data_IF_626556537266
#
_entry.id   IF_626556537266
#
_cell.length_a   1.000
_cell.length_b   1.000
_cell.length_c   1.000
_cell.angle_alpha   90.00
_cell.angle_beta   90.00
_cell.angle_gamma   90.00
#
_symmetry.space_group_name_H-M   'P 1'
#
loop_
_entity.id
_entity.type
_entity.pdbx_description
1 polymer ?
#
# COMPACT_ATOMS: atom_id res chain seq x y z
N UNK A 1 -34.21 -13.99 -7.59
CA UNK A 1 -32.88 -14.12 -7.14
C UNK A 1 -32.86 -12.78 -6.92
N UNK A 2 -33.23 -12.63 -5.77
CA UNK A 2 -32.79 -11.17 -5.34
C UNK A 2 -31.55 -10.70 -5.04
N UNK A 3 -30.43 -10.26 -5.93
CA UNK A 3 -29.25 -9.47 -5.40
C UNK A 3 -29.39 -8.90 -3.75
N UNK A 4 -28.80 -9.47 -3.09
CA UNK A 4 -28.56 -9.18 -2.44
C UNK A 4 -27.30 -8.07 -2.39
N UNK A 5 -28.17 -6.47 -2.14
CA UNK A 5 -27.17 -5.34 -2.72
C UNK A 5 -26.28 -5.51 -1.06
N UNK A 6 -25.39 -5.40 -1.80
CA UNK A 6 -23.91 -5.47 -0.51
C UNK A 6 -24.01 -3.51 -0.52
N UNK A 7 -24.67 -3.35 1.02
CA UNK A 7 -24.89 -1.98 0.88
C UNK A 7 -23.29 -1.54 1.31
N UNK A 8 -22.50 -0.32 -0.07
CA UNK A 8 -21.81 0.21 1.21
C UNK A 8 -21.43 0.37 2.35
N UNK A 9 -20.61 0.23 2.81
CA UNK A 9 -19.70 0.01 3.96
C UNK A 9 -20.27 1.44 4.73
N UNK A 10 -20.18 2.83 3.84
CA UNK A 10 -19.95 4.04 4.46
C UNK A 10 -21.20 4.57 4.34
N UNK A 11 -22.22 3.66 3.78
CA UNK A 11 -23.94 3.90 4.36
C UNK A 11 -24.23 3.91 5.76
N UNK A 12 -23.40 3.58 6.96
CA UNK A 12 -22.76 3.72 8.09
C UNK A 12 -22.59 4.81 8.94
N UNK A 13 -21.75 5.81 7.57
CA UNK A 13 -21.66 7.00 8.50
C UNK A 13 -22.59 8.26 7.94
N UNK A 14 -22.65 9.12 8.64
CA UNK A 14 -23.27 10.37 8.65
C UNK A 14 -22.66 11.03 7.33
N UNK A 15 -23.15 12.10 6.89
CA UNK A 15 -23.22 12.91 5.99
C UNK A 15 -21.25 13.91 6.57
N UNK A 16 -21.60 14.18 7.88
CA UNK A 16 -20.75 14.75 8.23
C UNK A 16 -19.20 13.77 8.54
N UNK A 17 -19.64 12.58 8.76
CA UNK A 17 -18.45 11.29 9.03
C UNK A 17 -17.66 10.98 7.61
N UNK A 18 -18.73 11.20 6.83
CA UNK A 18 -18.20 11.29 4.94
C UNK A 18 -17.10 12.10 4.83
N UNK A 19 -17.78 13.63 5.17
CA UNK A 19 -17.16 14.65 4.83
C UNK A 19 -15.85 14.91 5.48
N UNK A 20 -15.75 14.32 6.81
CA UNK A 20 -14.66 14.22 7.64
C UNK A 20 -13.56 13.51 7.21
N UNK A 21 -14.00 11.86 6.87
CA UNK A 21 -12.96 11.38 6.34
C UNK A 21 -12.49 11.80 4.46
N UNK A 22 -13.45 12.41 4.11
CA UNK A 22 -12.88 12.93 2.40
C UNK A 22 -11.89 13.97 2.47
N UNK A 23 -11.86 14.75 3.85
CA UNK A 23 -11.04 15.86 3.97
C UNK A 23 -9.52 15.84 3.83
N UNK A 24 -8.67 16.98 3.23
CA UNK A 24 -7.66 16.84 3.20
C UNK A 24 -6.51 18.05 2.76
N UNK A 25 -6.49 17.86 4.27
CA UNK A 25 -5.66 19.06 5.00
C UNK A 25 -4.16 19.41 4.24
N UNK A 26 -4.13 20.57 3.57
CA UNK A 26 -2.64 20.78 3.23
C UNK A 26 -2.43 19.23 2.18
N UNK A 27 -3.12 18.40 1.59
CA UNK A 27 -2.28 17.92 1.49
C UNK A 27 -2.03 16.00 1.41
N UNK A 28 -2.56 16.33 3.32
CA UNK A 28 -2.05 14.91 3.67
C UNK A 28 -3.84 14.75 4.20
N UNK A 29 -3.58 13.46 5.47
CA UNK A 29 -4.72 12.83 5.82
C UNK A 29 -5.59 13.16 6.53
N UNK A 30 -6.95 13.42 6.61
CA UNK A 30 -7.77 13.85 7.15
C UNK A 30 -7.41 13.92 9.19
N UNK A 31 -8.11 14.94 9.44
CA UNK A 31 -7.75 15.00 11.41
C UNK A 31 -8.44 13.84 12.02
N UNK A 32 -9.64 13.24 11.23
CA UNK A 32 -10.44 12.23 11.94
C UNK A 32 -9.66 10.40 11.49
N UNK A 33 -8.50 10.86 11.20
CA UNK A 33 -7.56 9.13 10.75
C UNK A 33 -6.23 9.86 11.44
N UNK A 34 -5.91 8.85 13.06
CA UNK A 34 -4.91 9.42 13.55
C UNK A 34 -3.96 8.05 13.11
N UNK A 35 -2.61 8.06 12.62
CA UNK A 35 -1.88 7.40 12.34
C UNK A 35 -0.71 6.89 13.40
N UNK A 36 -0.86 5.45 13.56
CA UNK A 36 0.43 5.21 14.59
C UNK A 36 -0.26 5.57 16.37
N UNK A 37 -1.04 5.59 16.56
CA UNK A 37 -1.58 6.64 18.50
C UNK A 37 -0.84 4.99 18.83
N UNK A 38 -1.64 3.95 18.33
CA UNK A 38 -1.49 2.64 19.43
C UNK A 38 0.03 1.76 19.20
N UNK A 39 0.80 2.17 17.78
CA UNK A 39 1.60 1.49 17.36
C UNK A 39 3.35 1.41 18.28
N UNK A 40 3.56 0.62 18.37
CA UNK A 40 4.96 0.13 18.75
C UNK A 40 5.96 -0.06 18.28
N UNK A 41 7.53 0.66 18.69
CA UNK A 41 8.40 0.50 17.80
C UNK A 41 9.03 -0.44 16.92
N UNK A 42 8.72 -1.95 17.30
CA UNK A 42 9.05 -3.05 16.94
C UNK A 42 8.22 -3.26 16.11
N UNK A 43 6.73 -3.13 16.46
CA UNK A 43 6.18 -3.96 15.01
C UNK A 43 6.44 -2.77 14.26
N UNK A 44 6.31 -1.19 14.30
CA UNK A 44 6.59 -0.57 13.15
C UNK A 44 7.87 -0.54 12.02
N UNK A 45 8.83 -1.19 12.86
CA UNK A 45 9.91 -1.56 12.38
C UNK A 45 9.95 -2.71 11.73
N UNK A 46 9.46 -3.98 12.12
CA UNK A 46 8.34 -4.69 11.27
C UNK A 46 7.86 -4.62 10.10
N UNK A 47 7.09 -3.66 9.55
CA UNK A 47 6.59 -3.98 8.65
C UNK A 47 7.31 -4.03 7.19
N UNK A 48 7.03 -4.54 6.24
CA UNK A 48 7.62 -4.81 5.54
C UNK A 48 8.38 -3.90 4.49
N UNK A 49 7.43 -2.69 4.02
CA UNK A 49 8.07 -1.38 3.38
C UNK A 49 9.16 -1.06 4.21
N UNK A 50 8.65 -0.46 5.45
CA UNK A 50 9.77 0.08 6.17
C UNK A 50 11.21 -0.81 6.36
N UNK A 51 11.43 -2.33 6.73
CA UNK A 51 11.92 -3.15 6.66
C UNK A 51 12.89 -3.19 5.40
N UNK A 52 12.07 -3.37 4.49
CA UNK A 52 12.92 -3.30 3.05
C UNK A 52 13.36 -1.82 2.71
N UNK A 53 12.51 -0.45 2.92
CA UNK A 53 13.62 0.60 2.85
C UNK A 53 14.91 0.63 4.10
N UNK A 54 15.02 0.27 4.88
CA UNK A 54 15.97 0.27 6.03
C UNK A 54 16.87 -1.00 5.15
N UNK A 55 16.65 -2.05 4.24
CA UNK A 55 17.84 -3.09 3.52
C UNK A 55 18.41 -1.93 2.68
N UNK A 56 17.66 -1.01 2.09
CA UNK A 56 18.00 -0.88 0.51
C UNK A 56 19.14 0.89 1.10
N UNK A 57 18.45 1.17 1.87
CA UNK A 57 19.53 2.14 2.73
C UNK A 57 20.47 2.18 2.92
N UNK A 58 20.78 1.17 4.26
CA UNK A 58 21.77 0.72 4.52
C UNK A 58 22.93 -0.25 3.76
N UNK A 59 22.19 -0.79 2.60
CA UNK A 59 23.14 -1.06 1.53
C UNK A 59 23.32 0.09 0.87
N UNK A 60 22.79 1.20 0.53
CA UNK A 60 22.83 2.19 -0.34
C UNK A 60 24.09 3.11 0.27
N UNK A 61 24.64 3.01 1.88
CA UNK A 61 25.41 3.58 2.65
C UNK A 61 26.68 2.52 2.69
N UNK A 62 26.52 1.18 2.60
CA UNK A 62 27.68 0.72 2.83
C UNK A 62 28.53 0.11 1.40
N UNK A 63 27.85 0.78 0.31
CA UNK A 63 28.12 0.44 -1.26
C UNK A 63 28.79 2.47 -1.90
N UNK A 64 28.64 3.21 -0.57
CA UNK A 64 28.83 4.60 -1.13
C UNK A 64 27.73 4.79 -2.19
N UNK A 65 26.63 4.00 -2.51
CA UNK A 65 25.47 4.32 -3.62
C UNK A 65 25.49 3.01 -4.13
N UNK A 66 23.93 2.80 -4.52
CA UNK A 66 23.46 1.63 -5.25
C UNK A 66 23.42 1.94 -6.95
N UNK A 67 23.76 1.77 -7.48
CA UNK A 67 24.35 1.75 -9.59
C UNK A 67 23.64 2.20 -10.41
N UNK A 68 23.06 2.71 -11.00
CA UNK A 68 21.94 3.32 -11.90
C UNK A 68 22.52 2.49 -13.00
N UNK A 69 21.52 1.97 -13.86
CA UNK A 69 21.54 1.86 -15.32
C UNK A 69 21.67 3.16 -15.93
N UNK A 70 21.74 3.54 -17.34
CA UNK A 70 21.16 4.25 -18.21
C UNK A 70 19.86 4.60 -17.99
N UNK A 71 19.39 4.03 -17.97
CA UNK A 71 17.61 3.68 -17.81
C UNK A 71 17.20 4.14 -16.51
N UNK A 72 18.15 4.39 -15.52
CA UNK A 72 18.02 4.69 -14.37
C UNK A 72 16.94 3.99 -13.45
N UNK A 73 17.35 2.47 -14.24
CA UNK A 73 16.77 1.32 -12.99
C UNK A 73 17.91 0.79 -12.54
N UNK A 74 18.21 -0.17 -10.86
CA UNK A 74 19.41 -0.26 -10.46
C UNK A 74 19.99 -1.21 -11.36
N UNK A 75 20.99 -1.48 -11.39
CA UNK A 75 21.97 -2.60 -11.69
C UNK A 75 21.85 -3.95 -11.35
N UNK A 76 21.64 -4.78 -12.21
CA UNK A 76 21.34 -6.30 -11.62
C UNK A 76 22.55 -6.84 -10.61
N UNK A 77 23.55 -6.14 -10.09
CA UNK A 77 23.82 -6.66 -9.19
C UNK A 77 23.17 -6.34 -7.76
N UNK A 78 22.85 -5.11 -7.58
CA UNK A 78 22.38 -4.57 -6.97
C UNK A 78 20.95 -4.96 -6.27
N UNK A 79 20.27 -4.73 -7.64
CA UNK A 79 18.71 -5.79 -7.65
C UNK A 79 18.45 -7.01 -6.94
N UNK A 80 19.61 -8.24 -7.44
CA UNK A 80 20.00 -9.14 -7.26
C UNK A 80 20.27 -9.32 -5.47
N UNK A 81 20.90 -8.66 -5.08
CA UNK A 81 21.10 -8.37 -3.69
C UNK A 81 20.18 -7.78 -2.80
N UNK A 82 19.42 -7.17 -2.95
CA UNK A 82 18.23 -6.60 -2.61
C UNK A 82 17.06 -7.67 -2.64
N UNK A 83 17.35 -8.19 -3.57
CA UNK A 83 15.77 -9.40 -3.72
C UNK A 83 16.45 -10.32 -2.87
N UNK A 84 17.15 -10.91 -2.97
CA UNK A 84 17.62 -12.25 -2.26
C UNK A 84 17.65 -12.01 -0.93
N UNK A 85 17.65 -10.60 0.22
CA UNK A 85 17.41 -10.54 1.55
C UNK A 85 16.16 -9.88 1.42
N UNK A 86 15.59 -9.05 1.21
CA UNK A 86 14.17 -9.21 0.71
C UNK A 86 12.81 -9.78 1.47
N UNK A 87 12.26 -9.54 2.59
CA UNK A 87 10.79 -10.28 2.81
C UNK A 87 9.39 -9.32 2.08
N UNK A 88 9.12 -9.64 1.49
CA UNK A 88 7.35 -9.19 1.05
C UNK A 88 6.38 -10.02 0.96
N UNK A 89 4.89 -9.44 1.40
CA UNK A 89 4.10 -10.26 1.39
C UNK A 89 3.24 -10.61 0.04
N UNK A 90 2.90 -11.99 0.09
CA UNK A 90 2.95 -12.51 -1.27
C UNK A 90 3.69 -12.48 -2.32
N UNK A 91 4.94 -12.56 -2.02
CA UNK A 91 5.89 -12.40 -3.15
C UNK A 91 6.60 -13.31 -3.19
N UNK A 92 6.75 -14.65 -4.05
CA UNK A 92 7.47 -15.87 -3.83
C UNK A 92 8.28 -15.78 -4.58
N UNK A 93 9.63 -15.82 -4.19
CA UNK A 93 10.88 -15.63 -4.75
C UNK A 93 11.65 -16.69 -6.45
N UNK A 94 10.71 -17.91 -5.98
CA UNK A 94 11.08 -19.41 -6.75
C UNK A 94 10.12 -18.86 -8.18
N UNK A 95 9.03 -18.41 -7.83
CA UNK A 95 7.71 -18.40 -9.35
C UNK A 95 8.47 -16.79 -10.18
N UNK A 96 9.41 -16.00 -9.15
CA UNK A 96 10.18 -14.81 -9.93
C UNK A 96 11.33 -15.35 -10.58
N UNK A 97 12.18 -16.24 -9.99
CA UNK A 97 13.31 -17.17 -10.55
C UNK A 97 12.68 -17.71 -11.84
N UNK A 98 11.79 -18.22 -11.77
CA UNK A 98 11.22 -19.43 -12.71
C UNK A 98 11.07 -18.45 -13.98
N UNK A 99 10.61 -17.68 -13.98
CA UNK A 99 10.46 -16.78 -15.52
C UNK A 99 11.12 -15.78 -15.71
N UNK A 100 12.35 -15.29 -15.20
CA UNK A 100 13.37 -14.73 -15.44
C UNK A 100 14.36 -15.14 -14.77
N UNK A 101 15.59 -15.34 -16.03
CA UNK A 101 16.46 -15.88 -16.30
C UNK A 101 17.36 -15.01 -15.83
N UNK A 102 17.45 -13.63 -15.58
CA UNK A 102 18.34 -12.45 -15.55
C UNK A 102 17.80 -11.66 -15.06
N UNK A 103 17.33 -11.09 -13.64
CA UNK A 103 17.06 -9.83 -12.74
C UNK A 103 16.72 -8.53 -12.82
N UNK A 104 16.24 -8.29 -14.05
CA UNK A 104 16.37 -6.58 -13.54
C UNK A 104 15.38 -5.70 -13.13
N UNK A 105 15.53 -4.62 -12.98
CA UNK A 105 14.85 -4.26 -11.68
C UNK A 105 13.21 -4.13 -11.41
N UNK A 106 12.86 -4.04 -12.65
CA UNK A 106 11.05 -3.99 -13.18
C UNK A 106 10.72 -5.43 -13.04
N UNK A 107 11.44 -6.45 -12.75
CA UNK A 107 11.42 -7.74 -12.76
C UNK A 107 10.90 -8.45 -11.59
N UNK A 108 11.51 -7.20 -10.15
CA UNK A 108 11.28 -7.29 -8.87
C UNK A 108 10.46 -6.04 -8.59
N UNK A 109 9.38 -6.39 -8.58
CA UNK A 109 8.34 -5.16 -7.86
C UNK A 109 9.03 -4.35 -6.65
N UNK A 110 8.56 -5.84 -5.50
CA UNK A 110 9.04 -4.89 -4.20
C UNK A 110 10.31 -4.06 -4.52
N UNK A 111 11.30 -4.27 -4.62
CA UNK A 111 12.69 -3.12 -5.14
C UNK A 111 12.32 -2.20 -5.83
N UNK A 112 11.63 -2.28 -6.81
CA UNK A 112 11.28 -1.07 -7.55
C UNK A 112 10.55 -0.07 -7.19
N UNK A 113 9.70 -0.68 -6.32
CA UNK A 113 8.51 -0.04 -5.78
C UNK A 113 9.49 0.86 -4.58
N UNK A 114 9.51 0.17 -2.98
CA UNK A 114 10.74 0.29 -2.23
C UNK A 114 11.41 1.49 -2.47
N UNK A 115 12.51 1.63 -4.22
CA UNK A 115 13.40 2.39 -4.38
C UNK A 115 12.77 3.72 -5.14
N UNK A 116 11.57 3.85 -5.75
CA UNK A 116 10.59 4.61 -6.09
C UNK A 116 10.19 5.75 -4.93
N UNK A 117 9.66 4.94 -3.83
CA UNK A 117 9.05 5.52 -2.25
C UNK A 117 9.78 5.98 -1.56
N UNK A 118 11.31 5.67 -1.23
CA UNK A 118 12.58 5.98 -0.81
C UNK A 118 12.88 7.44 -1.45
N UNK A 119 12.90 7.32 -2.98
CA UNK A 119 13.27 8.69 -3.82
C UNK A 119 12.30 9.80 -3.62
N UNK A 120 10.93 9.51 -3.40
CA UNK A 120 9.88 10.34 -3.52
C UNK A 120 9.83 11.02 -1.51
N UNK A 121 10.28 9.53 -0.90
CA UNK A 121 10.51 10.36 0.80
C UNK A 121 11.78 11.19 0.72
N UNK A 122 12.05 11.54 -0.39
CA UNK A 122 14.10 12.55 -0.07
C UNK A 122 14.84 11.63 0.72
N UNK A 123 14.51 10.37 0.80
CA UNK A 123 15.53 9.41 1.86
C UNK A 123 16.89 8.61 0.60
N UNK A 124 16.23 8.30 -0.47
CA UNK A 124 17.40 8.44 -1.57
C UNK A 124 17.48 9.60 -2.54
N UNK A 125 18.70 9.66 -2.90
CA UNK A 125 18.96 10.82 -4.17
C UNK A 125 19.62 10.67 -5.27
N UNK A 126 19.89 10.91 -6.46
CA UNK A 126 20.41 10.64 -7.45
C UNK A 126 21.80 11.72 -7.54
N UNK A 127 22.67 10.58 -7.29
CA UNK A 127 24.64 11.44 -7.66
C UNK A 127 25.17 10.94 -8.63
N UNK A 128 25.24 11.69 -9.59
CA UNK A 128 26.00 10.68 -10.98
C UNK A 128 25.02 9.75 -11.68
N UNK A 129 25.72 8.42 -11.97
CA UNK A 129 24.98 6.92 -11.94
C UNK A 129 24.83 6.56 -10.63
N UNK A 130 24.71 7.05 -9.32
CA UNK A 130 24.27 6.37 -7.94
C UNK A 130 23.26 6.89 -7.28
N UNK A 131 22.52 5.93 -6.79
CA UNK A 131 21.36 6.27 -5.79
C UNK A 131 22.02 6.63 -4.38
N UNK A 132 22.47 7.46 -3.71
CA UNK A 132 22.98 7.60 -2.65
C UNK A 132 21.96 7.79 -1.24
N UNK A 133 22.13 7.34 0.05
CA UNK A 133 21.22 7.50 0.71
C UNK A 133 21.46 9.32 1.62
N UNK A 134 20.77 9.97 1.58
CA UNK A 134 20.73 11.69 2.30
C UNK A 134 21.27 11.25 3.70
N UNK A 135 21.32 12.19 4.01
CA UNK A 135 21.04 12.41 5.54
C UNK A 135 19.92 11.41 6.19
N UNK A 136 19.08 12.20 5.76
CA UNK A 136 17.37 11.60 6.69
C UNK A 136 17.55 10.47 5.95
N UNK A 137 17.97 9.51 5.26
CA UNK A 137 18.13 8.03 4.55
C UNK A 137 19.29 7.61 6.03
N UNK A 138 20.13 8.07 6.12
CA UNK A 138 21.09 7.58 6.78
C UNK A 138 20.10 7.62 8.44
N UNK A 139 20.00 8.41 9.26
CA UNK A 139 19.11 8.84 10.14
C UNK A 139 17.82 7.34 10.20
N UNK A 140 17.59 7.26 9.35
CA UNK A 140 16.41 6.19 8.89
C UNK A 140 16.44 4.57 9.38
N UNK A 141 18.17 4.46 8.58
CA UNK A 141 18.45 3.52 8.61
C UNK A 141 19.05 3.06 9.78
N UNK A 142 19.60 3.71 10.65
CA UNK A 142 20.32 3.79 11.70
C UNK A 142 19.08 3.49 12.99
N UNK A 143 17.25 3.29 12.51
CA UNK A 143 16.69 2.97 13.46
C UNK A 143 15.78 3.87 14.42
N UNK A 144 16.06 4.96 13.94
CA UNK A 144 15.20 6.27 14.83
C UNK A 144 14.03 6.07 14.21
N UNK A 145 13.00 6.14 15.42
CA UNK A 145 12.10 5.90 15.39
C UNK A 145 11.09 5.46 14.33
N UNK A 146 10.80 4.33 13.74
CA UNK A 146 9.94 3.42 13.05
C UNK A 146 8.80 3.96 13.02
N UNK A 147 7.92 4.08 14.52
CA UNK A 147 6.55 4.73 14.32
C UNK A 147 6.38 6.34 13.47
N UNK A 148 7.20 7.21 13.84
CA UNK A 148 7.28 8.40 13.12
C UNK A 148 7.57 8.27 11.20
N UNK A 149 8.79 7.58 10.99
CA UNK A 149 9.00 6.80 9.85
C UNK A 149 7.50 6.23 9.22
N UNK A 150 6.55 5.22 9.93
CA UNK A 150 5.39 4.86 9.30
C UNK A 150 4.69 5.76 9.25
N UNK A 151 4.27 6.91 9.70
CA UNK A 151 3.41 8.23 9.88
C UNK A 151 3.62 8.97 8.53
N UNK A 152 4.60 8.93 8.13
CA UNK A 152 5.33 10.08 6.82
C UNK A 152 5.17 9.19 5.80
N UNK A 153 5.87 8.00 5.77
CA UNK A 153 5.40 7.09 4.24
C UNK A 153 3.50 6.33 4.27
N UNK A 154 3.48 6.35 5.60
CA UNK A 154 2.13 6.32 5.18
C UNK A 154 0.89 7.47 4.28
N UNK A 155 1.46 8.58 5.04
CA UNK A 155 0.72 9.57 4.27
C UNK A 155 1.35 9.81 3.30
N UNK A 156 2.66 9.88 2.76
CA UNK A 156 3.86 9.99 1.21
C UNK A 156 2.36 9.84 0.54
N UNK A 157 2.33 7.93 0.75
CA UNK A 157 1.64 6.69 -0.21
C UNK A 157 0.56 6.99 -0.51
N UNK A 158 -0.54 7.37 0.47
CA UNK A 158 -2.07 7.24 0.30
C UNK A 158 -2.45 8.79 -0.13
N UNK A 159 -1.91 9.70 0.11
CA UNK A 159 -2.22 11.06 0.42
C UNK A 159 -1.36 12.07 -1.09
N UNK A 160 -0.10 11.97 -1.12
CA UNK A 160 0.38 12.88 -1.76
C UNK A 160 1.58 12.39 -2.79
N UNK A 161 1.66 11.14 -3.16
CA UNK A 161 1.93 11.10 -4.64
C UNK A 161 0.86 9.93 -5.04
N UNK A 162 1.08 9.84 -6.47
CA UNK A 162 0.15 9.04 -7.64
C UNK A 162 0.53 8.00 -7.69
N UNK A 163 -0.02 6.67 -7.23
CA UNK A 163 0.27 5.63 -7.28
C UNK A 163 0.19 4.81 -8.64
N UNK A 164 -1.31 5.50 -9.51
CA UNK A 164 -1.95 5.42 -10.34
C UNK A 164 -0.30 5.36 -11.35
N UNK A 165 0.69 6.25 -11.28
CA UNK A 165 1.72 6.52 -11.98
C UNK A 165 2.95 4.72 -11.94
N UNK A 166 2.30 4.00 -11.10
CA UNK A 166 2.98 2.68 -11.13
C UNK A 166 2.36 1.56 -11.35
N UNK A 167 0.92 1.93 -11.36
CA UNK A 167 -0.03 0.69 -12.24
C UNK A 167 -0.13 0.66 -13.82
N UNK A 168 0.15 1.61 -14.34
CA UNK A 168 -0.30 2.25 -15.83
C UNK A 168 -1.53 1.25 -16.06
N UNK A 169 -2.38 1.47 -14.86
CA UNK A 169 -4.40 1.40 -15.14
C UNK A 169 -4.69 2.71 -15.61
N UNK A 170 -5.49 3.02 -16.61
CA UNK A 170 -5.92 4.29 -17.54
C UNK A 170 -7.16 4.92 -16.48
N UNK A 171 -7.07 5.15 -15.35
CA UNK A 171 -7.77 5.46 -14.65
C UNK A 171 -7.09 6.77 -13.34
N UNK A 172 -7.65 7.53 -13.94
CA UNK A 172 -7.27 9.27 -13.05
C UNK A 172 -7.18 8.63 -11.72
N UNK A 173 -6.45 8.36 -10.68
CA UNK A 173 -5.90 8.89 -9.14
C UNK A 173 -7.15 7.89 -8.29
N UNK A 174 -8.42 7.32 -8.61
CA UNK A 174 -9.57 6.63 -8.27
C UNK A 174 -8.31 4.92 -7.85
N UNK A 175 -8.43 4.26 -6.80
CA UNK A 175 -9.74 5.16 -5.47
C UNK A 175 -8.86 5.81 -4.48
N UNK A 176 -8.19 6.23 -4.77
CA UNK A 176 -7.11 6.82 -4.01
C UNK A 176 -7.28 8.35 -3.32
N UNK A 177 -8.35 8.91 -4.75
CA UNK A 177 -8.83 10.30 -4.38
C UNK A 177 -9.82 10.39 -2.96
N UNK A 178 -10.52 8.88 -2.50
CA UNK A 178 -11.57 9.06 -1.49
C UNK A 178 -10.57 8.18 -0.66
N UNK A 179 -9.73 8.00 -0.75
CA UNK A 179 -8.86 6.59 0.34
C UNK A 179 -9.12 7.00 1.88
N UNK A 180 -9.38 8.13 2.69
CA UNK A 180 -10.20 8.35 3.76
C UNK A 180 -10.79 7.44 4.04
N UNK A 181 -11.85 7.72 3.29
CA UNK A 181 -13.70 6.82 3.13
C UNK A 181 -12.74 5.13 3.13
N UNK A 182 -11.95 4.42 1.77
CA UNK A 182 -11.51 3.69 2.00
C UNK A 182 -11.24 2.89 3.08
N UNK A 183 -10.43 3.19 3.48
CA UNK A 183 -9.72 3.30 5.03
C UNK A 183 -10.74 3.01 5.55
N UNK A 184 -11.60 3.50 6.29
CA UNK A 184 -12.29 3.41 6.58
C UNK A 184 -13.33 2.37 6.69
N UNK A 185 -14.02 2.01 5.87
CA UNK A 185 -14.67 0.70 4.78
C UNK A 185 -13.93 -0.35 4.93
N UNK A 186 -12.70 -0.18 5.16
CA UNK A 186 -11.63 -1.56 4.90
C UNK A 186 -12.00 -2.28 6.39
N UNK A 187 -11.89 -0.83 7.19
CA UNK A 187 -12.18 -1.43 8.47
C UNK A 187 -13.31 -1.72 9.30
N UNK A 188 -14.16 -2.23 8.24
CA UNK A 188 -15.56 -2.20 8.72
C UNK A 188 -15.95 -3.88 7.96
N UNK A 189 -15.78 -3.79 6.48
CA UNK A 189 -16.05 -5.06 5.77
C UNK A 189 -14.76 -5.67 5.44
N UNK A 190 -13.87 -5.68 5.71
CA UNK A 190 -12.60 -6.60 5.53
C UNK A 190 -12.02 -7.53 7.07
N UNK A 191 -12.74 -7.80 7.93
CA UNK A 191 -12.84 -8.30 9.32
C UNK A 191 -12.38 -9.87 8.30
N UNK A 192 -12.84 -10.34 7.78
CA UNK A 192 -12.82 -11.83 7.06
C UNK A 192 -12.40 -11.89 5.59
N UNK A 193 -11.81 -13.07 5.14
CA UNK A 193 -11.30 -12.88 3.86
C UNK A 193 -12.23 -12.41 2.96
N UNK A 194 -11.60 -11.67 1.63
CA UNK A 194 -12.83 -11.44 0.82
C UNK A 194 -11.84 -10.92 -0.37
N UNK A 195 -12.15 -11.48 -1.25
CA UNK A 195 -11.74 -11.32 -2.70
C UNK A 195 -11.80 -9.49 -2.99
N UNK A 196 -11.51 -8.99 -3.98
CA UNK A 196 -11.10 -7.63 -4.53
C UNK A 196 -12.48 -7.74 -5.06
N UNK A 197 -13.08 -8.45 -5.25
CA UNK A 197 -14.71 -8.27 -6.08
C UNK A 197 -15.67 -8.23 -4.95
N UNK A 198 -15.57 -8.78 -4.18
CA UNK A 198 -16.27 -8.24 -2.66
C UNK A 198 -16.41 -7.31 -1.72
N UNK A 199 -14.73 -6.46 -1.89
CA UNK A 199 -14.00 -5.28 -1.09
C UNK A 199 -14.91 -4.21 -2.12
N UNK A 200 -14.39 -4.13 -3.19
CA UNK A 200 -14.53 -3.09 -4.35
C UNK A 200 -16.08 -2.02 -3.64
N UNK A 201 -16.85 -3.23 -4.64
CA UNK A 201 -18.35 -2.48 -4.42
C UNK A 201 -18.77 -1.67 -2.92
N UNK A 202 -18.00 -2.46 -1.36
CA UNK A 202 -18.48 -2.16 -0.57
C UNK A 202 -17.42 -0.99 0.18
N UNK A 203 -16.41 -0.89 -0.64
CA UNK A 203 -15.58 -0.12 0.41
C UNK A 203 -15.28 1.44 -0.69
N UNK A 204 -15.37 0.99 -1.76
CA UNK A 204 -15.16 2.41 -3.07
C UNK A 204 -15.91 3.19 -3.06
N UNK A 205 -16.36 4.40 -3.94
CA UNK A 205 -17.06 5.22 -4.56
C UNK A 205 -16.74 4.94 -5.75
N UNK A 206 -18.03 4.97 -6.70
CA UNK A 206 -17.61 5.10 -8.24
C UNK A 206 -17.91 6.69 -8.45
N UNK A 207 -17.33 7.39 -8.94
CA UNK A 207 -17.32 8.86 -9.78
C UNK A 207 -18.04 8.46 -11.43
N UNK A 208 -18.38 9.69 -11.53
CA UNK A 208 -18.44 9.26 -13.23
C UNK A 208 -17.13 8.83 -13.92
N UNK A 209 -16.19 9.26 -13.75
CA UNK A 209 -14.83 8.98 -14.09
C UNK A 209 -14.45 7.53 -13.82
N UNK A 210 -14.57 6.66 -13.23
CA UNK A 210 -14.54 5.19 -12.86
C UNK A 210 -15.75 4.63 -13.55
N UNK A 211 -16.52 5.45 -13.48
CA UNK A 211 -17.60 4.32 -14.12
C UNK A 211 -17.67 4.18 -15.87
N UNK A 212 -17.21 5.08 -16.14
CA UNK A 212 -16.31 4.69 -17.74
C UNK A 212 -15.33 4.17 -17.58
N UNK A 213 -14.61 3.46 -17.09
CA UNK A 213 -13.85 2.39 -17.24
C UNK A 213 -13.78 0.88 -16.51
N UNK A 214 -13.55 -0.22 -18.04
CA UNK A 214 -13.54 -1.52 -17.43
C UNK A 214 -13.25 -1.50 -15.98
N UNK A 215 -14.22 -2.39 -15.74
CA UNK A 215 -14.80 -3.41 -14.44
C UNK A 215 -12.82 -3.63 -13.46
N UNK A 216 -12.48 -4.50 -14.87
CA UNK A 216 -10.90 -5.23 -14.76
C UNK A 216 -10.10 -3.77 -14.31
N UNK A 217 -9.62 -2.64 -14.56
CA UNK A 217 -8.96 -1.49 -14.45
C UNK A 217 -9.76 -0.95 -12.81
N UNK A 218 -10.83 -1.41 -12.67
CA UNK A 218 -11.13 -1.20 -11.27
C UNK A 218 -10.12 -1.45 -10.24
N UNK A 219 -10.64 -3.14 -10.41
CA UNK A 219 -10.30 -3.96 -9.82
C UNK A 219 -8.59 -3.82 -9.36
N UNK A 220 -7.73 -3.98 -10.80
CA UNK A 220 -6.04 -3.34 -10.37
C UNK A 220 -6.00 -2.23 -10.02
N UNK A 221 -6.70 -0.94 -10.07
CA UNK A 221 -6.52 0.10 -9.46
C UNK A 221 -6.80 0.15 -7.87
N UNK A 222 -7.85 -0.54 -7.35
CA UNK A 222 -8.45 -0.68 -6.18
C UNK A 222 -7.06 -1.56 -5.37
N UNK A 223 -7.11 -2.77 -6.15
CA UNK A 223 -5.94 -3.82 -5.54
C UNK A 223 -4.55 -3.19 -5.62
N UNK A 224 -4.00 -2.39 -6.87
CA UNK A 224 -2.32 -1.85 -6.35
C UNK A 224 -2.49 -0.76 -5.82
N UNK A 225 -3.51 -0.14 -5.53
CA UNK A 225 -3.52 1.58 -4.99
C UNK A 225 -3.96 1.57 -3.20
N UNK A 226 -4.64 0.47 -3.54
CA UNK A 226 -5.33 0.55 -1.89
C UNK A 226 -4.52 -1.06 -1.14
N UNK A 227 -5.33 -1.95 -1.61
CA UNK A 227 -4.93 -3.15 -1.07
C UNK A 227 -3.44 -3.78 -0.74
N UNK A 228 -2.66 -3.75 -1.75
CA UNK A 228 -1.53 -4.19 -1.86
C UNK A 228 -0.52 -2.87 -1.08
N UNK A 229 -0.38 -1.69 -1.17
CA UNK A 229 0.06 -0.82 -0.07
C UNK A 229 0.01 -1.17 1.29
N UNK A 230 -1.68 -1.27 1.56
CA UNK A 230 -1.71 -1.65 3.20
C UNK A 230 -0.77 -3.10 3.59
N UNK A 231 -0.64 -3.95 2.23
CA UNK A 231 -0.21 -5.33 2.75
C UNK A 231 1.39 -4.40 3.13
N UNK A 232 1.76 -3.71 2.32
CA UNK A 232 3.20 -3.36 2.33
C UNK A 232 3.74 -3.04 3.65
N UNK A 233 2.48 -2.21 4.59
CA UNK A 233 2.59 -1.79 5.92
C UNK A 233 2.01 -2.91 7.17
N UNK A 234 1.65 -4.06 6.35
CA UNK A 234 1.33 -5.12 7.68
C UNK A 234 -0.25 -4.76 8.30
N UNK A 235 -0.49 -4.01 7.62
CA UNK A 235 -2.06 -3.29 7.66
C UNK A 235 -3.20 -4.78 6.97
N UNK A 236 -3.28 -5.28 5.95
CA UNK A 236 -3.65 -5.98 5.22
C UNK A 236 -2.94 -7.45 5.60
N UNK A 237 -3.44 -8.63 5.85
CA UNK A 237 -3.13 -9.84 5.56
C UNK A 237 -3.66 -10.32 4.05
N UNK A 238 -2.83 -11.18 2.79
CA UNK A 238 -3.45 -11.66 1.47
C UNK A 238 -2.73 -12.87 1.33
N UNK A 239 -3.85 -13.84 0.68
CA UNK A 239 -3.56 -15.04 0.79
C UNK A 239 -3.74 -15.76 -0.49
N UNK A 240 -3.31 -16.06 -1.57
CA UNK A 240 -3.78 -16.78 -2.55
C UNK A 240 -5.04 -17.92 -2.44
N UNK A 241 -5.97 -18.16 -3.32
CA UNK A 241 -6.73 -19.37 -3.14
C UNK A 241 -6.71 -19.39 -4.99
N UNK A 242 -6.28 -20.80 -4.76
CA UNK A 242 -6.71 -21.61 -6.27
C UNK A 242 -5.91 -23.11 -6.14
N UNK A 243 -5.41 -24.03 -7.24
CA UNK A 243 -5.20 -24.83 -6.89
C UNK A 243 -3.50 -24.87 -7.03
N UNK A 244 -2.87 -25.23 -6.42
CA UNK A 244 -1.83 -24.91 -6.58
C UNK A 244 -0.85 -25.67 -7.31
N UNK A 245 -0.04 -24.77 -8.00
CA UNK A 245 0.89 -25.44 -8.94
C UNK A 245 0.21 -24.92 -10.55
N UNK A 246 -0.57 -23.97 -10.61
CA UNK A 246 -1.48 -23.18 -11.51
C UNK A 246 -0.87 -21.98 -11.99
N UNK A 247 -0.76 -21.30 -12.82
CA UNK A 247 0.01 -19.69 -12.62
C UNK A 247 -0.54 -18.96 -12.40
N UNK A 248 0.09 -17.92 -11.97
CA UNK A 248 -0.13 -17.07 -11.10
C UNK A 248 -1.25 -16.22 -11.16
N UNK A 249 -1.64 -15.73 -12.22
CA UNK A 249 -3.14 -15.01 -12.73
C UNK A 249 -4.32 -15.83 -12.86
N UNK A 250 -4.63 -17.22 -12.07
CA UNK A 250 -5.22 -18.02 -11.98
C UNK A 250 -5.80 -18.15 -10.80
N UNK A 251 -4.84 -17.73 -9.72
CA UNK A 251 -5.15 -17.35 -8.24
C UNK A 251 -6.32 -16.40 -8.04
N UNK A 252 -6.84 -16.02 -6.99
CA UNK A 252 -8.10 -14.91 -6.33
C UNK A 252 -7.43 -14.75 -5.27
N UNK A 253 -6.46 -13.97 -5.31
CA UNK A 253 -6.05 -13.24 -3.90
C UNK A 253 -7.29 -12.66 -2.55
N UNK A 254 -7.02 -13.05 -1.57
CA UNK A 254 -8.13 -12.25 -0.43
C UNK A 254 -7.04 -11.60 0.52
N UNK A 255 -7.88 -10.76 1.06
CA UNK A 255 -7.61 -9.57 1.99
C UNK A 255 -7.90 -10.24 3.12
N UNK A 256 -7.77 -9.72 4.30
CA UNK A 256 -8.65 -8.67 5.76
C UNK A 256 -7.48 -8.24 6.39
N UNK A 257 -8.20 -7.34 7.39
CA UNK A 257 -7.27 -6.93 8.41
C UNK A 257 -6.28 -7.47 8.98
N UNK A 258 -5.00 -7.34 9.60
CA UNK A 258 -4.80 -7.52 10.06
C UNK A 258 -4.16 -7.12 11.61
N UNK A 259 -3.88 -7.71 12.62
CA UNK A 259 -3.69 -7.31 14.10
C UNK A 259 -3.43 -5.58 14.38
N UNK A 260 -2.46 -5.48 12.94
CA UNK A 260 -2.22 -3.93 13.36
C UNK A 260 -2.78 -2.97 12.72
N UNK A 261 -3.30 -3.09 11.88
CA UNK A 261 -4.83 -2.33 11.18
C UNK A 261 -5.21 -1.71 12.33
N UNK A 262 -5.96 -2.23 13.36
CA UNK A 262 -6.50 -0.75 14.28
C UNK A 262 -5.61 -0.18 15.34
N UNK A 263 -4.39 -0.47 15.30
CA UNK A 263 -3.25 0.10 16.35
C UNK A 263 -2.81 0.96 15.66
N UNK A 264 -2.42 1.10 13.89
CA UNK A 264 -2.08 1.55 13.32
C UNK A 264 -2.75 2.81 12.53
N UNK A 265 -4.31 2.68 12.64
CA UNK A 265 -5.19 3.73 11.97
C UNK A 265 -6.39 3.45 13.14
N UNK A 266 -6.78 4.81 13.80
CA UNK A 266 -7.48 5.27 14.71
C UNK A 266 -8.73 6.46 14.01
N UNK A 267 -10.22 5.94 13.50
CA UNK A 267 -11.06 6.39 13.36
C UNK A 267 -11.97 7.74 14.41
N UNK A 268 -11.85 8.70 13.98
CA UNK A 268 -12.90 9.21 14.49
C UNK A 268 -13.79 9.73 13.83
N UNK A 269 -15.25 9.34 13.13
CA UNK A 269 -15.58 9.20 12.11
C UNK A 269 -17.05 9.01 12.75
N UNK A 270 -18.01 10.00 12.44
CA UNK A 270 -19.20 10.21 12.98
C UNK A 270 -20.50 9.23 12.02
N UNK A 271 -20.71 7.73 12.93
CA UNK A 271 -21.43 6.72 12.40
C UNK A 271 -22.69 7.57 13.03
N UNK A 272 -23.77 6.79 11.82
CA UNK A 272 -25.28 6.92 11.80
C UNK A 272 -25.74 5.93 13.08
N UNK A 273 -26.42 6.41 14.24
CA UNK A 273 -26.71 5.55 15.23
C UNK A 273 -27.70 4.64 14.42
N UNK A 274 -27.36 3.43 14.78
CA UNK A 274 -28.68 2.50 14.22
C UNK A 274 -29.91 2.79 14.69
N UNK A 275 -30.83 2.54 13.74
CA UNK A 275 -32.09 2.95 13.92
C UNK A 275 -32.87 1.54 14.43
N UNK A 276 -32.05 1.59 16.13
CA UNK A 276 -32.51 0.51 16.70
C UNK A 276 -34.31 0.66 17.10
N UNK A 277 -34.91 -0.04 16.55
CA UNK A 277 -36.64 -0.45 17.23
C UNK A 277 -36.78 0.62 18.78
N UNK A 278 -37.66 1.29 17.70
CA UNK A 278 -38.36 1.27 19.47
C UNK A 278 -39.59 0.11 19.41
N UNK A 279 -39.29 -0.33 20.28
CA UNK A 279 -40.29 -1.43 20.86
C UNK A 279 -41.61 -0.51 20.89
#
# INVERSE_FOLDING_TARGET
>A
MTKIEHLPAWSLLTPSGIAGLLARPNGGPPETIRLGSNLDETSAAGMPLLATLSLVLTRAQASGGLTLTATHALSRADTRALFDALVWPDYDKEEVLAVNKVLNEGDVMPVEVTRLIAQAAKLLRRRERKLVATKRGQEFASGSSAVEAFRRLFALIFWQIDLGSLDRVPVERWPQDHVGLVLWCLSVAARNWSNVGDLLPVCTVLDAAAEGSAADHLAFAFEGRILRPLTWFGLLETRRVGEPGTFAWRYVREYRTAPLFDRALTFEAEVAASIGSKH
#
